data_IF_561569069801
#
_entry.id   IF_561569069801
#
_cell.length_a   1.000
_cell.length_b   1.000
_cell.length_c   1.000
_cell.angle_alpha   90.00
_cell.angle_beta   90.00
_cell.angle_gamma   90.00
#
_symmetry.space_group_name_H-M   'P 1'
#
loop_
_entity.id
_entity.type
_entity.pdbx_description
1 polymer ?
#
# COMPACT_ATOMS: atom_id res chain seq x y z
N UNK A 1 14.97 -19.82 2.98
CA UNK A 1 14.29 -18.73 3.73
C UNK A 1 14.42 -17.48 3.05
N UNK A 2 12.86 -16.64 2.35
CA UNK A 2 13.19 -15.53 1.83
C UNK A 2 13.13 -14.44 2.76
N UNK A 3 14.89 -13.79 2.56
CA UNK A 3 14.58 -12.31 2.83
C UNK A 3 13.54 -11.07 3.36
N UNK A 4 13.29 -10.45 4.07
CA UNK A 4 12.41 -9.25 3.74
C UNK A 4 12.68 -8.71 2.65
N UNK A 5 14.03 -8.03 2.59
CA UNK A 5 14.03 -7.04 1.47
C UNK A 5 13.98 -7.89 -0.17
N UNK A 6 13.60 -8.71 -0.04
CA UNK A 6 13.78 -9.77 -1.65
C UNK A 6 12.06 -9.57 -1.73
N UNK A 7 11.59 -9.74 -0.60
CA UNK A 7 9.50 -9.68 -0.67
C UNK A 7 9.50 -7.92 -0.93
N UNK A 8 10.25 -6.47 -0.50
CA UNK A 8 9.79 -5.65 -0.43
C UNK A 8 10.31 -5.09 -1.64
N UNK A 9 11.49 -6.10 -2.33
CA UNK A 9 11.79 -5.78 -4.16
C UNK A 9 10.69 -5.93 -5.08
N UNK A 10 10.41 -7.09 -4.41
CA UNK A 10 9.23 -7.30 -5.39
C UNK A 10 7.77 -6.56 -5.29
N UNK A 11 7.38 -6.35 -4.10
CA UNK A 11 6.59 -4.95 -4.11
C UNK A 11 6.96 -4.20 -4.35
N UNK A 12 7.69 -3.37 -4.73
CA UNK A 12 8.04 -2.30 -4.94
C UNK A 12 7.92 -2.63 -6.98
N UNK A 13 8.24 -3.51 -7.51
CA UNK A 13 8.03 -4.31 -9.00
C UNK A 13 6.95 -3.83 -9.58
N UNK A 14 6.33 -5.24 -8.70
CA UNK A 14 4.82 -5.36 -9.48
C UNK A 14 3.94 -3.75 -8.78
N UNK A 15 3.98 -3.15 -8.18
CA UNK A 15 3.36 -1.67 -7.69
C UNK A 15 3.73 -0.85 -9.28
N UNK A 16 5.14 -0.59 -9.47
CA UNK A 16 5.52 -0.34 -11.05
C UNK A 16 4.77 -0.65 -12.41
N UNK A 17 4.59 -2.17 -12.15
CA UNK A 17 4.03 -2.68 -13.60
C UNK A 17 2.40 -1.98 -13.43
N UNK A 18 1.67 -2.34 -11.94
CA UNK A 18 0.43 -1.99 -11.74
C UNK A 18 0.00 -0.66 -11.99
N UNK A 19 1.15 0.37 -11.49
CA UNK A 19 1.13 1.90 -11.98
C UNK A 19 0.87 1.97 -14.03
N UNK A 20 1.97 1.44 -14.46
CA UNK A 20 2.25 0.91 -15.89
C UNK A 20 0.87 0.76 -16.60
N UNK A 21 0.25 -0.28 -16.30
CA UNK A 21 -1.18 -0.62 -16.73
C UNK A 21 -2.36 -0.04 -16.21
N UNK A 22 -1.77 0.75 -15.11
CA UNK A 22 -2.84 2.00 -14.19
C UNK A 22 -3.09 3.11 -15.78
N UNK A 23 -2.00 3.81 -16.08
CA UNK A 23 -1.85 4.74 -17.09
C UNK A 23 -1.96 4.30 -18.38
N UNK A 24 -1.94 2.90 -18.74
CA UNK A 24 -2.82 2.29 -19.84
C UNK A 24 -3.85 2.28 -19.87
N UNK A 25 -4.99 3.15 -19.65
CA UNK A 25 -6.04 2.28 -19.21
C UNK A 25 -6.62 1.68 -19.07
N UNK A 26 -5.71 0.46 -19.09
CA UNK A 26 -6.24 -1.05 -18.39
C UNK A 26 -6.47 -1.35 -17.37
N UNK A 27 -6.98 -0.45 -16.21
CA UNK A 27 -7.91 -0.24 -14.72
C UNK A 27 -7.93 0.92 -14.15
N UNK A 28 -9.59 0.75 -14.72
CA UNK A 28 -10.88 1.62 -14.26
C UNK A 28 -11.60 2.59 -13.07
N UNK A 29 -10.86 0.98 -11.88
CA UNK A 29 -11.07 1.35 -10.75
C UNK A 29 -10.23 0.87 -9.60
N UNK A 30 -10.78 1.05 -8.56
CA UNK A 30 -8.97 0.41 -7.62
C UNK A 30 -9.39 -0.79 -6.46
N UNK A 31 -10.12 -1.43 -7.14
CA UNK A 31 -10.63 -3.08 -7.17
C UNK A 31 -10.04 -3.15 -7.68
N UNK A 32 -9.70 -3.05 -9.24
CA UNK A 32 -8.87 -3.44 -10.73
C UNK A 32 -7.49 -3.15 -9.80
N UNK A 33 -7.00 -2.18 -9.50
CA UNK A 33 -5.60 -1.50 -9.46
C UNK A 33 -5.38 -2.84 -7.74
N UNK A 34 -5.93 -3.17 -6.92
CA UNK A 34 -5.65 -4.17 -5.99
C UNK A 34 -5.18 -5.73 -6.85
N UNK A 35 -6.54 -6.31 -7.73
CA UNK A 35 -6.54 -7.29 -8.19
C UNK A 35 -5.10 -7.37 -9.25
N UNK A 36 -4.95 -6.66 -9.55
CA UNK A 36 -3.65 -6.22 -10.66
C UNK A 36 -2.31 -6.57 -9.94
N UNK A 37 -2.05 -5.62 -8.65
CA UNK A 37 -1.29 -5.77 -7.88
C UNK A 37 -1.00 -7.25 -7.30
N UNK A 38 -1.99 -7.77 -6.99
CA UNK A 38 -2.25 -9.06 -6.38
C UNK A 38 -1.68 -9.61 -7.51
N UNK A 39 -1.99 -9.53 -9.18
CA UNK A 39 -1.80 -10.65 -9.79
C UNK A 39 -0.33 -10.76 -10.40
N UNK A 40 0.10 -9.21 -10.49
CA UNK A 40 1.83 -9.27 -10.50
C UNK A 40 2.56 -9.62 -9.83
N UNK A 41 2.46 -9.67 -7.88
CA UNK A 41 3.10 -10.40 -7.34
C UNK A 41 2.85 -12.10 -7.12
N UNK A 42 2.05 -12.23 -7.88
CA UNK A 42 1.39 -13.90 -7.15
C UNK A 42 2.42 -14.95 -7.85
N UNK A 43 3.31 -14.86 -8.57
CA UNK A 43 4.21 -15.45 -9.38
C UNK A 43 5.33 -15.96 -8.57
N UNK A 44 5.47 -15.06 -7.75
CA UNK A 44 6.95 -14.81 -7.29
C UNK A 44 6.18 -15.20 -5.70
N UNK A 45 5.03 -14.57 -5.50
CA UNK A 45 4.97 -15.67 -3.42
C UNK A 45 4.80 -17.35 -4.38
N UNK A 46 4.25 -17.53 -5.29
CA UNK A 46 3.91 -19.21 -5.29
C UNK A 46 5.82 -19.87 -5.62
N UNK A 47 6.50 -18.86 -6.40
CA UNK A 47 8.26 -19.63 -6.69
C UNK A 47 8.81 -19.47 -5.25
N UNK A 48 8.05 -18.63 -3.96
CA UNK A 48 8.69 -18.37 -2.81
C UNK A 48 7.87 -19.45 -1.83
N UNK A 49 7.31 -19.94 -2.04
CA UNK A 49 6.47 -20.87 -0.81
C UNK A 49 5.45 -19.32 -0.23
N UNK A 50 5.25 -18.13 -0.63
CA UNK A 50 4.86 -17.42 0.23
C UNK A 50 3.01 -17.74 0.14
N UNK A 51 2.83 -17.52 1.08
CA UNK A 51 1.29 -17.60 1.02
C UNK A 51 0.79 -15.89 1.13
N UNK A 52 -0.03 -15.90 -0.09
CA UNK A 52 -0.69 -14.42 -0.18
C UNK A 52 -2.14 -14.14 -0.53
N UNK A 53 -2.81 -13.73 0.50
CA UNK A 53 -4.09 -13.45 0.31
C UNK A 53 -4.70 -12.55 -0.41
N UNK A 54 -6.07 -12.24 -1.23
CA UNK A 54 -6.29 -10.99 -1.62
C UNK A 54 -8.11 -10.96 -0.61
N UNK A 55 -8.35 -9.94 -0.06
CA UNK A 55 -9.83 -9.87 0.15
C UNK A 55 -10.26 -9.04 -0.64
N UNK A 56 -11.86 -9.57 -1.33
CA UNK A 56 -11.94 -8.53 -2.38
C UNK A 56 -12.90 -7.49 -1.60
N UNK A 57 -13.79 -7.67 -0.10
CA UNK A 57 -14.84 -7.18 -0.10
C UNK A 57 -14.90 -6.85 1.53
N UNK A 58 -15.47 -5.57 2.21
CA UNK A 58 -14.92 -5.83 3.89
C UNK A 58 -16.86 -5.04 4.30
N UNK A 59 -17.43 -5.71 4.59
CA UNK A 59 -18.65 -5.25 4.97
C UNK A 59 -18.54 -4.70 6.34
N UNK A 60 -18.36 -3.10 5.88
CA UNK A 60 -17.95 -2.15 7.01
C UNK A 60 -19.12 -1.87 7.88
N UNK A 61 -20.37 -2.73 8.13
CA UNK A 61 -21.22 -3.23 9.10
C UNK A 61 -20.43 -4.55 10.49
N UNK A 62 -19.55 -5.05 9.55
CA UNK A 62 -19.04 -6.19 10.66
C UNK A 62 -17.84 -5.94 10.95
N UNK A 63 -17.08 -6.00 12.20
CA UNK A 63 -15.55 -5.55 12.15
C UNK A 63 -14.14 -6.62 12.38
N UNK A 64 -14.71 -7.64 11.56
CA UNK A 64 -13.39 -8.51 10.40
C UNK A 64 -13.11 -7.24 9.60
N UNK A 65 -12.04 -6.67 10.53
CA UNK A 65 -10.91 -5.82 9.77
C UNK A 65 -9.57 -6.46 9.09
N UNK A 66 -10.52 -7.10 7.82
CA UNK A 66 -9.74 -7.71 7.10
C UNK A 66 -8.84 -7.20 5.61
N UNK A 67 -7.35 -6.98 5.89
CA UNK A 67 -6.73 -6.48 5.24
C UNK A 67 -6.54 -6.10 3.51
N UNK A 68 -6.40 -5.70 2.76
CA UNK A 68 -6.66 -5.50 1.42
C UNK A 68 -5.88 -6.76 0.47
N UNK A 69 -4.44 -7.03 1.26
CA UNK A 69 -3.67 -7.45 0.49
C UNK A 69 -2.69 -8.19 1.59
N UNK A 70 -2.55 -10.10 2.44
CA UNK A 70 -1.72 -10.13 3.35
C UNK A 70 -0.34 -11.10 2.29
N UNK A 71 0.32 -11.03 3.07
CA UNK A 71 1.56 -12.12 2.61
C UNK A 71 2.20 -12.48 4.24
N UNK A 72 2.40 -13.98 3.88
CA UNK A 72 2.72 -14.99 5.28
C UNK A 72 3.92 -15.62 4.41
N UNK A 73 4.75 -15.73 5.33
CA UNK A 73 6.03 -16.48 5.34
C UNK A 73 6.12 -17.67 6.68
N UNK A 74 6.45 -18.73 6.02
CA UNK A 74 5.87 -19.98 7.25
C UNK A 74 5.10 -19.82 7.90
N UNK A 75 3.87 -19.32 7.64
CA UNK A 75 2.37 -19.21 8.52
C UNK A 75 2.86 -17.89 9.42
N UNK A 76 3.59 -17.45 9.08
CA UNK A 76 3.73 -15.66 9.69
C UNK A 76 3.24 -14.61 9.18
N UNK A 77 2.25 -13.79 10.16
CA UNK A 77 1.98 -12.80 9.17
C UNK A 77 3.42 -11.84 8.45
N UNK A 78 3.29 -10.97 7.48
CA UNK A 78 4.95 -11.12 7.40
C UNK A 78 4.27 -9.45 6.84
N UNK A 79 4.24 -9.22 5.78
CA UNK A 79 3.44 -8.10 5.27
C UNK A 79 1.85 -7.76 4.72
N UNK A 80 1.47 -6.61 5.22
CA UNK A 80 -0.03 -6.27 4.49
C UNK A 80 0.09 -5.15 3.96
N UNK A 81 -0.41 -4.82 2.72
CA UNK A 81 -0.84 -3.95 1.95
C UNK A 81 -2.26 -3.46 1.63
N UNK A 82 -2.61 -2.08 2.03
CA UNK A 82 -3.07 -1.51 2.27
C UNK A 82 -3.65 -0.43 1.13
N UNK A 83 -4.75 -0.55 0.30
CA UNK A 83 -5.34 0.72 -1.06
C UNK A 83 -6.39 1.87 -0.20
N UNK A 84 -6.26 3.39 -0.47
CA UNK A 84 -7.27 3.78 -0.17
C UNK A 84 -8.74 3.78 -0.96
N UNK A 85 -9.58 3.18 -1.02
CA UNK A 85 -11.20 3.77 -1.43
C UNK A 85 -11.34 5.04 -1.90
N UNK A 86 -11.91 5.41 -2.97
CA UNK A 86 -11.82 5.87 -3.75
C UNK A 86 -13.47 7.21 -3.46
N UNK A 87 -14.14 6.65 -2.89
CA UNK A 87 -15.49 6.98 -2.97
C UNK A 87 -15.86 8.93 -2.43
N UNK A 88 -15.13 8.94 -1.12
CA UNK A 88 -14.88 10.68 -0.40
C UNK A 88 -13.99 10.33 0.53
N UNK A 89 -12.34 9.88 0.31
CA UNK A 89 -11.75 9.84 1.03
C UNK A 89 -11.24 10.63 1.29
N UNK A 90 -11.42 12.32 1.89
CA UNK A 90 -10.91 13.00 1.88
C UNK A 90 -9.46 12.59 2.65
N UNK A 91 -8.16 13.44 2.18
CA UNK A 91 -6.58 13.25 2.93
C UNK A 91 -7.17 14.83 4.02
N UNK A 92 -7.92 14.60 4.63
CA UNK A 92 -8.26 16.00 5.53
C UNK A 92 -9.65 15.05 6.67
N UNK A 93 -8.54 14.61 7.71
CA UNK A 93 -9.91 14.02 8.88
C UNK A 93 -9.06 12.77 9.03
N UNK A 94 -9.57 11.76 10.46
CA UNK A 94 -8.84 10.45 10.51
C UNK A 94 -9.16 9.01 9.38
N UNK A 95 -8.29 9.33 8.70
CA UNK A 95 -8.61 8.54 7.22
C UNK A 95 -8.57 6.82 7.83
N UNK A 96 -9.77 6.30 7.36
CA UNK A 96 -10.41 4.86 8.47
C UNK A 96 -8.85 3.95 7.78
N UNK A 97 -8.51 3.84 6.58
CA UNK A 97 -8.02 2.54 6.37
C UNK A 97 -6.02 2.69 6.92
N UNK A 98 -5.78 4.08 7.05
CA UNK A 98 -4.86 4.61 7.89
C UNK A 98 -4.94 3.65 9.43
N UNK A 99 -6.49 3.95 10.03
CA UNK A 99 -6.54 3.21 10.96
C UNK A 99 -6.42 2.18 11.07
N UNK A 100 -6.58 1.69 9.99
CA UNK A 100 -6.46 0.01 9.85
C UNK A 100 -5.17 -0.54 9.99
N UNK A 101 -4.18 0.00 9.23
CA UNK A 101 -2.60 -0.19 9.45
C UNK A 101 -2.30 0.04 10.52
N UNK A 102 -2.46 0.69 11.40
CA UNK A 102 -2.02 0.94 13.16
C UNK A 102 -2.68 -0.48 13.27
N UNK A 103 -3.77 -0.71 13.55
CA UNK A 103 -4.04 -1.81 14.34
C UNK A 103 -3.70 -3.50 13.50
N UNK A 104 -2.95 -3.55 12.20
CA UNK A 104 -2.14 -4.46 12.08
C UNK A 104 -0.63 -4.20 12.35
N UNK A 105 -0.30 -3.85 12.84
CA UNK A 105 1.17 -3.11 13.13
C UNK A 105 1.18 -4.08 14.39
N UNK A 106 0.51 -4.78 15.47
CA UNK A 106 1.11 -5.80 15.96
C UNK A 106 0.88 -6.78 15.61
N UNK A 107 0.73 -7.25 14.82
CA UNK A 107 0.68 -8.76 13.82
C UNK A 107 1.69 -8.94 12.37
N UNK A 108 1.84 -7.99 11.87
CA UNK A 108 2.76 -7.75 10.65
C UNK A 108 4.12 -7.13 11.00
N UNK A 109 5.33 -7.58 10.09
CA UNK A 109 6.24 -7.29 10.42
C UNK A 109 6.57 -5.86 9.40
N UNK A 110 5.94 -5.90 8.38
CA UNK A 110 6.01 -4.15 7.13
C UNK A 110 4.52 -4.38 6.59
N UNK A 111 4.46 -2.89 7.29
CA UNK A 111 3.06 -2.34 6.28
C UNK A 111 3.22 -1.51 5.06
N UNK A 112 2.27 -1.72 4.06
CA UNK A 112 2.32 -0.97 2.59
C UNK A 112 1.01 -0.29 2.51
N UNK A 113 1.43 0.85 2.26
CA UNK A 113 0.33 1.89 2.13
C UNK A 113 -0.01 2.33 0.72
N UNK A 114 -0.64 2.22 -0.51
CA UNK A 114 -0.91 2.64 -1.99
C UNK A 114 -1.78 3.61 -2.04
N UNK A 115 -1.74 4.46 -2.11
CA UNK A 115 -2.88 6.21 -2.77
C UNK A 115 -2.61 6.59 -4.15
N UNK A 116 -3.66 6.00 -4.70
CA UNK A 116 -4.26 6.84 -6.28
C UNK A 116 -4.68 8.06 -5.89
N UNK A 117 -3.88 9.34 -6.37
CA UNK A 117 -4.25 10.44 -6.14
C UNK A 117 -5.05 10.75 -7.81
N UNK A 118 -6.35 10.61 -7.57
CA UNK A 118 -7.25 11.45 -9.27
C UNK A 118 -7.70 12.88 -9.34
N UNK A 119 -7.42 13.63 -8.19
CA UNK A 119 -7.36 15.49 -8.28
C UNK A 119 -7.11 16.39 -7.01
N UNK A 120 -6.06 15.42 -6.55
CA UNK A 120 -5.21 16.27 -5.50
C UNK A 120 -4.17 17.03 -5.70
N UNK A 121 -4.43 18.22 -6.13
CA UNK A 121 -3.46 19.64 -6.58
C UNK A 121 -2.90 19.68 -4.91
N UNK A 122 -3.42 19.25 -3.68
CA UNK A 122 -2.96 19.86 -2.25
C UNK A 122 -1.34 19.44 -1.93
N UNK A 123 -1.09 18.06 -3.07
CA UNK A 123 0.32 17.54 -2.70
C UNK A 123 1.37 18.37 -3.35
N UNK A 124 0.94 19.32 -4.71
CA UNK A 124 1.83 19.81 -5.05
C UNK A 124 2.02 20.98 -5.17
N UNK A 125 0.87 21.80 -4.08
CA UNK A 125 1.41 23.46 -3.69
C UNK A 125 1.84 23.04 -2.49
N UNK A 126 2.05 22.08 -1.78
CA UNK A 126 2.43 22.13 -0.14
C UNK A 126 3.44 20.40 -0.76
N UNK A 127 4.67 20.67 -0.45
CA UNK A 127 5.38 19.61 -0.01
C UNK A 127 5.64 19.18 1.45
N UNK A 128 4.62 19.87 2.02
CA UNK A 128 3.74 19.33 3.32
C UNK A 128 3.37 18.12 3.87
N UNK A 129 4.46 17.41 3.81
CA UNK A 129 4.58 15.76 4.65
C UNK A 129 3.37 16.30 5.59
N UNK A 130 2.24 15.48 5.55
CA UNK A 130 1.46 15.98 6.70
C UNK A 130 1.76 14.89 7.91
N UNK A 131 1.63 15.70 9.38
CA UNK A 131 2.67 15.13 10.25
C UNK A 131 1.99 13.30 10.80
N UNK A 132 0.37 13.69 10.19
CA UNK A 132 0.12 11.89 10.50
C UNK A 132 0.63 10.88 10.15
N UNK A 133 1.25 11.30 8.78
CA UNK A 133 2.11 10.40 8.08
C UNK A 133 3.10 9.66 9.16
N UNK A 134 3.88 10.13 9.81
CA UNK A 134 4.52 10.16 10.91
C UNK A 134 4.22 9.34 12.09
N UNK A 135 2.63 9.43 12.09
CA UNK A 135 2.15 8.43 13.36
C UNK A 135 2.17 7.11 13.44
N UNK A 136 2.15 6.51 12.31
CA UNK A 136 1.44 5.14 11.90
C UNK A 136 2.54 4.40 11.34
N UNK A 137 2.71 2.92 11.28
CA UNK A 137 3.79 2.14 10.72
C UNK A 137 3.24 1.56 9.23
N UNK A 138 4.07 2.36 8.55
CA UNK A 138 3.94 1.89 7.03
C UNK A 138 5.70 2.30 6.79
N UNK A 139 6.22 1.33 6.52
CA UNK A 139 7.50 1.20 5.66
C UNK A 139 7.65 2.08 4.76
N UNK A 140 6.65 1.74 3.65
CA UNK A 140 6.48 2.36 1.73
C UNK A 140 5.71 2.88 2.11
N UNK A 141 5.58 4.00 1.49
CA UNK A 141 4.11 4.56 1.26
C UNK A 141 4.00 5.07 -0.32
N UNK A 142 3.18 4.60 -1.23
CA UNK A 142 3.16 5.68 -2.69
C UNK A 142 2.13 6.19 -3.01
N UNK A 143 2.28 7.59 -3.70
CA UNK A 143 1.63 8.19 -4.13
C UNK A 143 1.83 8.27 -5.61
N UNK A 144 0.58 7.67 -6.28
CA UNK A 144 0.94 7.91 -8.00
C UNK A 144 -0.14 9.11 -8.35
N UNK A 145 0.56 9.98 -8.79
CA UNK A 145 0.07 11.37 -9.32
C UNK A 145 -0.32 10.65 -11.64
N UNK A 146 -0.54 11.97 -12.06
CA UNK A 146 -0.99 12.30 -13.20
C UNK A 146 0.08 10.99 -14.07
N UNK A 147 1.42 11.85 -13.83
CA UNK A 147 2.46 11.64 -14.57
C UNK A 147 3.98 10.84 -13.22
N UNK A 148 3.72 10.76 -11.98
CA UNK A 148 4.80 10.36 -11.37
C UNK A 148 4.33 9.69 -10.26
N UNK A 149 5.20 8.82 -10.22
CA UNK A 149 5.20 8.06 -8.48
C UNK A 149 5.85 8.36 -7.83
N UNK A 150 5.17 8.55 -6.52
CA UNK A 150 6.63 9.46 -5.21
C UNK A 150 6.39 8.12 -4.43
N UNK A 151 7.28 7.68 -4.22
CA UNK A 151 8.15 6.59 -3.29
C UNK A 151 8.23 7.06 -1.88
N UNK A 152 7.39 6.99 -0.84
CA UNK A 152 8.26 7.58 0.72
C UNK A 152 8.33 6.57 1.57
N UNK A 153 9.37 6.30 1.91
CA UNK A 153 9.97 5.37 2.90
C UNK A 153 9.75 6.00 4.63
N UNK A 154 9.18 5.49 5.32
CA UNK A 154 9.49 6.29 6.77
C UNK A 154 9.96 5.05 7.68
N UNK A 155 11.20 5.05 8.13
CA UNK A 155 11.84 4.38 9.36
C UNK A 155 11.18 4.83 10.69
N UNK A 156 11.56 3.52 11.46
CA UNK A 156 11.36 3.99 12.88
C UNK A 156 12.55 4.63 13.39
N UNK A 157 11.59 5.69 14.65
CA UNK A 157 12.92 6.75 15.32
C UNK A 157 13.18 7.68 14.33
N UNK A 158 12.94 7.83 12.76
CA UNK A 158 13.15 8.37 12.09
C UNK A 158 11.97 9.72 11.42
N UNK A 159 12.14 11.49 12.52
CA UNK A 159 11.29 12.31 12.48
C UNK A 159 10.71 12.46 10.69
N UNK A 160 12.02 11.88 9.80
CA UNK A 160 10.71 12.60 8.25
C UNK A 160 11.55 11.46 7.51
N UNK A 161 10.17 11.33 6.45
CA UNK A 161 10.39 10.00 5.63
C UNK A 161 11.48 10.16 4.65
N UNK A 162 12.19 9.45 3.72
CA UNK A 162 12.98 9.14 2.67
C UNK A 162 11.75 9.40 1.37
N UNK A 163 11.79 10.39 0.61
CA UNK A 163 10.89 10.22 -0.78
C UNK A 163 11.80 10.33 -1.50
N UNK A 164 10.87 9.58 -2.45
CA UNK A 164 11.94 10.04 -4.49
C UNK A 164 11.03 9.41 -5.24
N UNK A 165 11.24 9.67 -6.34
CA UNK A 165 10.10 9.57 -7.44
C UNK A 165 11.14 8.18 -8.19
N UNK A 166 9.97 7.49 -8.48
CA UNK A 166 9.95 6.29 -9.34
C UNK A 166 10.20 6.36 -10.65
#
# INVERSE_FOLDING_TARGET
MVRLFVIEAEIEKAFKKTVKDYKKGRIGIEEDFRACLYRHMRQFCDSKWLLMRLIHDVDIKNETMQPNISIFRDGRKTVVIETMKNENSSLVGENTDIKRLRRYRKDYLRGYFIHIDQKDDRYKKQHRYAEWKNNYFVDLWYVIDTDTIHKCEFKRGIKKPKCSIL
#
